data_IF_898839970883
#
_entry.id   IF_898839970883
#
_cell.length_a   1.000
_cell.length_b   1.000
_cell.length_c   1.000
_cell.angle_alpha   90.00
_cell.angle_beta   90.00
_cell.angle_gamma   90.00
#
_symmetry.space_group_name_H-M   'P 1'
#
loop_
_entity.id
_entity.type
_entity.pdbx_description
1 polymer ?
#
# COMPACT_ATOMS: atom_id res chain seq x y z
N UNK A 1 26.17 13.11 4.96
CA UNK A 1 26.67 13.65 5.88
C UNK A 1 27.56 14.65 5.31
N UNK A 2 28.41 14.52 5.06
CA UNK A 2 29.37 15.18 4.17
C UNK A 2 28.87 16.61 3.85
N UNK A 3 27.97 17.04 2.93
CA UNK A 3 26.67 18.02 2.71
C UNK A 3 25.46 18.61 3.95
N UNK A 4 25.70 17.57 5.16
CA UNK A 4 24.53 18.02 6.42
C UNK A 4 25.95 19.58 7.32
N UNK A 5 27.40 18.35 7.11
CA UNK A 5 28.43 19.00 7.90
C UNK A 5 28.43 20.57 7.13
N UNK A 6 28.80 20.37 5.91
CA UNK A 6 29.39 21.63 5.13
C UNK A 6 28.46 22.44 5.35
N UNK A 7 27.00 22.50 6.14
CA UNK A 7 26.00 23.40 6.52
C UNK A 7 25.75 23.61 8.06
N UNK A 8 26.73 22.86 8.77
CA UNK A 8 27.04 23.20 10.43
C UNK A 8 25.57 22.82 10.47
N UNK A 9 25.33 21.50 10.63
CA UNK A 9 24.55 20.38 10.57
C UNK A 9 24.47 18.86 11.32
N UNK A 10 23.95 18.46 12.18
CA UNK A 10 24.35 17.27 12.71
C UNK A 10 23.45 16.51 12.37
N UNK A 11 23.69 15.35 12.33
CA UNK A 11 22.74 14.20 11.90
C UNK A 11 22.86 12.71 12.76
N UNK A 12 22.07 12.28 13.12
CA UNK A 12 22.47 11.53 14.28
C UNK A 12 21.38 9.68 13.35
N UNK A 13 21.68 9.01 13.09
CA UNK A 13 21.19 7.68 12.75
C UNK A 13 20.75 6.83 13.62
N UNK A 14 19.55 6.50 13.09
CA UNK A 14 18.74 5.83 13.72
C UNK A 14 18.39 4.37 13.12
N UNK A 15 18.90 2.94 13.54
CA UNK A 15 18.53 2.07 12.95
C UNK A 15 17.79 1.53 13.87
N UNK A 16 16.41 0.78 13.19
CA UNK A 16 15.45 -0.08 14.23
C UNK A 16 15.79 -1.20 14.49
N UNK A 17 16.61 -1.84 14.38
CA UNK A 17 17.03 -3.07 14.67
C UNK A 17 17.89 -3.28 15.86
N UNK A 18 19.11 -2.62 16.19
CA UNK A 18 20.18 -2.67 17.12
C UNK A 18 20.11 -1.29 18.23
N UNK A 19 20.40 -1.05 19.52
CA UNK A 19 20.78 -0.16 20.34
C UNK A 19 21.82 0.74 20.02
N UNK A 20 22.46 0.49 19.57
CA UNK A 20 24.00 0.67 19.35
C UNK A 20 24.99 -0.34 18.27
N UNK A 21 25.00 1.00 17.34
CA UNK A 21 26.17 0.70 16.22
C UNK A 21 27.52 1.51 15.56
N UNK A 22 28.35 1.33 15.17
CA UNK A 22 29.17 1.98 14.83
C UNK A 22 29.48 1.72 13.34
N UNK A 23 28.75 2.88 12.71
CA UNK A 23 28.27 2.67 10.89
C UNK A 23 29.78 2.45 10.34
N UNK A 24 29.78 1.94 9.24
CA UNK A 24 30.79 2.07 8.03
C UNK A 24 29.98 2.85 7.19
N UNK A 25 30.15 4.13 6.56
CA UNK A 25 29.47 4.84 5.79
C UNK A 25 28.92 4.35 4.24
N UNK A 26 29.17 3.20 3.44
CA UNK A 26 29.35 2.99 2.47
C UNK A 26 28.61 2.29 2.51
N UNK A 27 27.71 1.75 3.00
CA UNK A 27 26.34 0.15 2.73
C UNK A 27 24.99 1.15 3.34
N UNK A 28 24.88 2.30 3.29
CA UNK A 28 23.48 2.67 3.57
C UNK A 28 22.34 3.82 2.91
N UNK A 29 21.60 3.46 2.97
CA UNK A 29 20.76 4.62 2.18
C UNK A 29 20.13 5.40 2.96
N UNK A 30 19.88 6.57 2.78
CA UNK A 30 18.84 7.58 3.80
C UNK A 30 17.67 7.19 2.54
N UNK A 31 16.66 6.80 3.43
CA UNK A 31 15.07 6.26 2.85
C UNK A 31 14.15 7.69 3.64
N UNK A 32 14.83 8.60 4.82
CA UNK A 32 13.84 9.07 5.04
C UNK A 32 14.23 10.37 6.21
N UNK A 33 13.84 11.61 6.61
CA UNK A 33 14.56 12.03 7.19
C UNK A 33 13.45 12.95 8.09
N UNK A 34 13.81 13.53 9.33
CA UNK A 34 12.95 14.16 10.74
C UNK A 34 12.51 15.15 9.89
N UNK A 35 13.18 15.86 8.98
CA UNK A 35 12.62 17.32 8.82
C UNK A 35 12.47 17.34 7.17
N UNK A 36 11.49 17.84 6.74
CA UNK A 36 11.04 18.38 5.19
C UNK A 36 12.45 18.50 4.31
N UNK A 37 12.25 18.08 2.86
CA UNK A 37 13.83 19.31 2.60
C UNK A 37 13.32 20.19 2.04
N UNK A 38 14.41 21.21 1.87
CA UNK A 38 14.69 22.76 2.21
C UNK A 38 13.87 23.89 2.69
N UNK A 39 13.54 23.18 4.29
CA UNK A 39 13.43 23.56 5.37
C UNK A 39 14.42 24.24 5.88
N UNK A 40 13.83 25.56 6.00
CA UNK A 40 14.64 26.40 7.02
C UNK A 40 15.02 26.17 8.23
N UNK A 41 16.11 25.23 8.74
CA UNK A 41 16.52 25.28 10.04
C UNK A 41 17.54 25.87 10.58
N UNK A 42 17.18 26.16 11.89
CA UNK A 42 18.36 27.01 12.80
C UNK A 42 19.39 26.05 12.79
N UNK A 43 20.76 26.71 12.68
CA UNK A 43 22.09 26.13 12.96
C UNK A 43 22.67 25.22 14.38
N UNK A 44 22.76 23.76 13.66
CA UNK A 44 22.64 23.27 15.64
C UNK A 44 21.51 22.17 15.36
N UNK A 45 20.59 22.28 14.49
CA UNK A 45 19.62 21.67 14.75
C UNK A 45 19.94 19.79 14.24
N UNK A 46 19.34 19.18 15.20
CA UNK A 46 19.20 17.64 14.88
C UNK A 46 18.77 16.91 13.87
N UNK A 47 18.80 16.27 12.78
CA UNK A 47 18.26 15.62 12.08
C UNK A 47 18.30 14.25 11.90
N UNK A 48 17.18 13.67 12.45
CA UNK A 48 17.24 12.11 11.73
C UNK A 48 16.89 11.41 10.89
N UNK A 49 17.90 10.54 10.60
CA UNK A 49 18.08 10.00 9.22
C UNK A 49 17.82 8.54 9.53
N UNK A 50 16.43 8.49 8.62
CA UNK A 50 15.85 6.74 8.62
C UNK A 50 16.30 6.32 7.56
N UNK A 51 17.90 5.31 7.81
CA UNK A 51 18.41 4.46 7.13
C UNK A 51 17.87 3.15 6.50
N UNK A 52 18.45 2.77 5.33
CA UNK A 52 18.56 1.32 5.21
C UNK A 52 19.86 0.57 4.90
N UNK A 53 19.83 -0.75 5.50
CA UNK A 53 21.35 -0.79 5.26
C UNK A 53 20.84 -2.04 3.93
N UNK A 54 22.06 -1.50 2.89
CA UNK A 54 22.16 -1.93 1.93
C UNK A 54 22.23 -3.57 1.85
N UNK A 55 21.82 -4.52 1.53
CA UNK A 55 22.72 -5.72 1.57
C UNK A 55 24.14 -5.80 1.19
N UNK A 56 24.83 -6.04 2.02
CA UNK A 56 26.38 -6.30 1.67
C UNK A 56 26.37 -7.03 0.57
N UNK A 57 27.15 -7.35 -0.82
CA UNK A 57 27.01 -8.39 -1.86
C UNK A 57 27.76 -9.57 -0.82
N UNK A 58 26.97 -10.79 -0.92
CA UNK A 58 27.48 -11.68 -0.25
C UNK A 58 28.34 -12.39 -1.29
N UNK A 59 29.32 -12.67 -1.03
CA UNK A 59 30.53 -12.98 -1.46
C UNK A 59 30.22 -14.74 -2.22
N UNK A 60 29.12 -14.50 -3.00
CA UNK A 60 29.60 -15.43 -4.30
C UNK A 60 29.10 -14.68 -5.75
N UNK A 61 30.47 -14.63 -6.56
CA UNK A 61 30.32 -14.40 -7.95
C UNK A 61 28.75 -13.88 -8.60
N UNK A 62 28.69 -12.40 -9.21
CA UNK A 62 28.91 -12.02 -10.45
C UNK A 62 28.26 -12.15 -11.40
N UNK A 63 27.14 -13.64 -11.33
CA UNK A 63 26.36 -14.46 -12.77
C UNK A 63 25.03 -14.26 -12.68
N UNK A 64 24.50 -13.28 -11.41
CA UNK A 64 23.17 -13.14 -11.11
C UNK A 64 22.38 -12.04 -12.26
N UNK A 65 22.39 -12.38 -13.56
CA UNK A 65 21.87 -11.50 -14.66
C UNK A 65 20.09 -12.25 -14.49
N UNK A 66 19.53 -10.30 -14.57
CA UNK A 66 18.11 -10.35 -15.02
C UNK A 66 17.75 -9.43 -16.31
N UNK A 67 15.99 -9.94 -16.69
CA UNK A 67 16.30 -8.76 -17.46
C UNK A 67 15.69 -7.74 -16.79
N UNK A 68 15.49 -6.69 -17.27
CA UNK A 68 15.07 -5.42 -16.86
C UNK A 68 13.63 -4.86 -17.31
N UNK A 69 12.87 -4.83 -16.76
CA UNK A 69 11.48 -4.45 -17.13
C UNK A 69 11.04 -3.17 -17.74
N UNK A 70 10.17 -3.01 -18.36
CA UNK A 70 9.47 -2.15 -18.90
C UNK A 70 8.81 -1.34 -17.61
N UNK A 71 9.24 -0.09 -16.94
CA UNK A 71 8.95 0.14 -15.75
C UNK A 71 8.11 2.03 -16.49
N UNK A 72 8.50 2.01 -17.82
CA UNK A 72 7.77 3.47 -17.98
C UNK A 72 5.82 3.51 -17.91
N UNK A 73 5.63 4.84 -17.44
CA UNK A 73 4.51 4.93 -17.10
C UNK A 73 4.11 4.13 -15.74
N UNK A 74 4.56 3.53 -15.33
CA UNK A 74 4.50 2.40 -13.77
C UNK A 74 4.91 4.01 -12.69
N UNK A 75 4.16 3.96 -11.42
CA UNK A 75 4.13 4.63 -10.18
C UNK A 75 5.32 4.00 -10.08
N UNK A 76 6.54 5.06 -9.75
CA UNK A 76 7.94 4.99 -9.03
C UNK A 76 7.99 4.10 -7.59
N UNK A 77 6.94 4.43 -6.83
CA UNK A 77 6.72 3.24 -6.05
C UNK A 77 6.56 1.48 -5.85
N UNK A 78 5.79 1.44 -7.27
CA UNK A 78 5.91 -0.03 -7.69
C UNK A 78 7.06 -0.51 -8.68
N UNK A 79 7.88 0.41 -9.42
CA UNK A 79 8.82 0.17 -9.90
C UNK A 79 10.30 0.44 -9.13
N UNK A 80 9.94 0.75 -7.82
CA UNK A 80 11.16 0.26 -6.52
C UNK A 80 11.19 -1.16 -6.75
N UNK A 81 10.11 -1.57 -6.06
CA UNK A 81 9.80 -2.69 -5.35
C UNK A 81 10.06 -3.76 -6.64
N UNK A 82 9.73 -4.05 -7.99
CA UNK A 82 10.16 -4.46 -9.02
C UNK A 82 11.75 -4.18 -9.23
N UNK A 83 12.50 -3.64 -9.41
CA UNK A 83 13.97 -3.26 -9.08
C UNK A 83 14.34 -4.44 -8.20
N UNK A 84 13.86 -3.69 -7.00
CA UNK A 84 14.87 -4.10 -5.62
C UNK A 84 14.29 -5.77 -5.69
N UNK A 85 13.12 -6.41 -5.70
CA UNK A 85 13.12 -7.79 -5.76
C UNK A 85 13.95 -8.81 -7.16
N UNK A 86 14.48 -8.17 -8.10
CA UNK A 86 15.51 -8.54 -9.00
C UNK A 86 17.06 -8.10 -8.33
N UNK A 87 17.33 -7.56 -6.89
CA UNK A 87 18.43 -7.67 -6.43
C UNK A 87 19.14 -6.04 -7.58
N UNK A 88 18.45 -5.17 -7.83
CA UNK A 88 19.17 -4.03 -8.43
C UNK A 88 18.46 -2.89 -7.39
N UNK A 89 19.63 -1.57 -7.64
CA UNK A 89 19.35 -0.85 -6.95
C UNK A 89 18.96 0.22 -7.53
N UNK A 90 18.24 1.26 -6.72
CA UNK A 90 17.61 2.37 -7.80
C UNK A 90 17.55 3.95 -7.13
N UNK A 91 17.77 4.66 -8.38
CA UNK A 91 17.85 5.68 -7.49
C UNK A 91 16.93 6.52 -8.52
N UNK A 92 15.86 7.61 -7.73
CA UNK A 92 14.71 8.32 -8.05
C UNK A 92 15.69 9.98 -8.72
N UNK A 93 15.15 9.99 -10.25
CA UNK A 93 15.79 11.38 -10.11
C UNK A 93 14.66 12.14 -11.18
N UNK A 94 14.24 13.82 -10.76
CA UNK A 94 13.63 14.43 -11.87
C UNK A 94 14.64 14.50 -13.13
N UNK A 95 13.21 15.66 -14.48
CA UNK A 95 13.58 15.88 -15.64
C UNK A 95 14.78 16.48 -16.05
N UNK A 96 15.63 16.89 -14.87
CA UNK A 96 16.69 17.56 -14.64
C UNK A 96 18.22 17.26 -14.02
N UNK A 97 17.70 15.85 -13.51
CA UNK A 97 18.66 14.81 -13.02
C UNK A 97 18.84 14.94 -11.89
N UNK A 98 18.39 15.69 -10.90
CA UNK A 98 18.38 15.34 -9.21
C UNK A 98 17.65 14.46 -8.85
N UNK A 99 18.49 14.06 -7.58
CA UNK A 99 17.87 12.78 -7.02
C UNK A 99 16.56 13.67 -6.13
N UNK A 100 15.33 12.70 -6.18
CA UNK A 100 14.62 13.51 -5.55
C UNK A 100 13.72 11.84 -4.21
N UNK A 101 13.24 12.34 -3.72
CA UNK A 101 12.63 11.53 -2.18
C UNK A 101 11.66 10.72 -3.07
N UNK A 102 11.27 9.59 -2.73
CA UNK A 102 10.06 8.76 -2.49
C UNK A 102 8.68 9.54 -2.93
N UNK A 103 7.46 9.77 -3.11
CA UNK A 103 6.47 10.62 -3.11
C UNK A 103 5.16 9.88 -3.37
N UNK A 104 4.24 9.82 -3.33
CA UNK A 104 3.16 9.72 -3.55
C UNK A 104 2.85 9.90 -5.22
N UNK A 105 2.39 9.37 -6.12
CA UNK A 105 1.82 10.39 -7.22
C UNK A 105 2.96 10.18 -8.31
N UNK A 106 4.10 9.72 -7.83
CA UNK A 106 5.29 10.00 -9.13
C UNK A 106 5.12 8.72 -9.72
N UNK A 107 5.49 9.05 -11.11
CA UNK A 107 5.16 8.39 -12.24
C UNK A 107 6.47 7.94 -12.84
N UNK A 108 7.02 7.18 -13.26
CA UNK A 108 8.74 7.11 -14.32
C UNK A 108 8.08 7.28 -15.53
N UNK A 109 8.94 8.13 -16.04
CA UNK A 109 8.84 8.59 -17.85
C UNK A 109 10.25 7.72 -18.49
N UNK A 110 11.51 7.74 -17.62
CA UNK A 110 12.30 6.77 -18.28
C UNK A 110 12.88 5.69 -17.06
N UNK A 111 13.78 5.23 -17.68
CA UNK A 111 15.19 4.22 -16.90
C UNK A 111 16.53 4.65 -17.71
N UNK A 112 17.59 4.54 -16.75
CA UNK A 112 18.85 4.69 -17.43
C UNK A 112 19.15 3.48 -18.08
N UNK A 113 18.40 2.50 -18.20
CA UNK A 113 18.53 1.13 -18.75
C UNK A 113 17.46 0.64 -19.50
N UNK A 114 17.95 0.40 -20.82
CA UNK A 114 16.55 -0.07 -21.62
C UNK A 114 15.79 -1.38 -21.39
N UNK A 115 14.72 -1.15 -21.62
CA UNK A 115 13.72 -2.29 -21.05
C UNK A 115 14.53 -3.63 -22.15
N UNK A 116 14.34 -4.57 -21.29
CA UNK A 116 14.66 -5.68 -22.11
C UNK A 116 15.82 -6.38 -22.19
N UNK A 117 16.90 -5.18 -21.43
CA UNK A 117 18.46 -5.63 -20.75
C UNK A 117 18.82 -6.04 -20.36
N UNK A 118 19.83 -6.94 -20.06
CA UNK A 118 19.89 -8.24 -19.11
C UNK A 118 21.42 -7.05 -18.61
N UNK A 119 21.20 -6.88 -17.17
CA UNK A 119 21.52 -6.99 -16.27
C UNK A 119 22.07 -7.17 -14.85
N UNK A 120 23.30 -7.26 -14.33
CA UNK A 120 23.86 -7.52 -13.28
C UNK A 120 23.04 -7.26 -12.06
N UNK A 121 23.46 -8.52 -10.45
CA UNK A 121 22.88 -7.98 -9.43
C UNK A 121 23.41 -7.13 -8.79
N UNK A 122 22.38 -5.62 -8.47
CA UNK A 122 23.42 -4.90 -7.66
C UNK A 122 23.24 -3.71 -8.68
N UNK A 123 23.32 -3.44 -9.72
CA UNK A 123 23.08 -2.49 -10.73
C UNK A 123 22.38 -1.44 -10.34
N UNK A 124 23.04 0.14 -10.21
CA UNK A 124 22.41 1.42 -10.09
C UNK A 124 21.45 0.94 -11.40
N UNK A 125 19.92 1.46 -11.20
CA UNK A 125 18.91 2.25 -12.13
C UNK A 125 18.61 3.33 -12.06
N UNK A 126 19.10 4.32 -12.73
CA UNK A 126 18.53 5.63 -12.07
C UNK A 126 16.62 5.82 -13.20
N UNK A 127 15.62 6.18 -12.32
CA UNK A 127 14.27 6.32 -12.57
C UNK A 127 14.28 7.64 -13.15
N UNK A 128 14.14 8.04 -14.13
CA UNK A 128 13.66 9.50 -13.96
C UNK A 128 12.04 9.63 -14.00
N UNK A 129 11.50 11.01 -12.86
CA UNK A 129 10.10 10.39 -12.28
C UNK A 129 9.16 12.36 -12.39
N UNK A 130 8.04 12.19 -12.35
CA UNK A 130 7.12 13.40 -12.53
C UNK A 130 8.24 14.36 -11.47
N UNK A 131 8.51 15.36 -11.22
CA UNK A 131 8.90 16.03 -9.88
C UNK A 131 7.35 17.25 -9.62
N UNK A 132 6.87 17.70 -10.73
CA UNK A 132 5.78 18.08 -10.25
C UNK A 132 4.86 16.74 -9.57
N UNK A 133 4.54 16.94 -8.68
CA UNK A 133 3.17 16.46 -8.04
C UNK A 133 2.33 16.64 -8.95
N UNK A 134 2.09 16.09 -10.20
CA UNK A 134 1.09 15.70 -10.98
C UNK A 134 -0.12 16.17 -10.72
N UNK A 135 -0.42 17.77 -10.56
CA UNK A 135 -1.50 18.69 -10.02
C UNK A 135 -2.77 17.51 -10.00
N UNK A 136 -3.57 16.65 -9.48
CA UNK A 136 -3.40 14.95 -9.60
C UNK A 136 -3.81 15.49 -11.31
N UNK A 137 -3.31 14.28 -12.61
CA UNK A 137 -3.90 14.89 -13.69
C UNK A 137 -5.48 14.74 -13.50
N UNK A 138 -5.84 15.17 -13.89
CA UNK A 138 -7.29 15.39 -13.93
C UNK A 138 -7.58 14.33 -15.02
N UNK A 139 -8.49 13.58 -13.96
CA UNK A 139 -8.58 11.56 -14.05
C UNK A 139 -7.20 11.20 -15.45
N UNK A 140 -6.59 10.28 -14.61
CA UNK A 140 -6.53 9.08 -15.09
C UNK A 140 -7.25 8.72 -13.89
N UNK A 141 -8.44 8.44 -14.65
CA UNK A 141 -9.90 8.15 -13.06
C UNK A 141 -9.36 6.69 -12.36
N UNK A 142 -8.80 7.17 -11.36
CA UNK A 142 -8.84 5.74 -10.33
C UNK A 142 -10.45 5.33 -10.71
N UNK A 143 -10.81 4.49 -11.54
CA UNK A 143 -12.09 4.23 -11.35
C UNK A 143 -12.29 3.95 -9.83
N UNK A 144 -13.06 5.04 -9.31
CA UNK A 144 -14.13 5.02 -8.15
C UNK A 144 -15.47 4.19 -8.51
N UNK A 145 -15.89 3.96 -8.25
CA UNK A 145 -17.62 3.00 -7.96
C UNK A 145 -18.18 4.66 -8.21
N UNK A 146 -19.19 4.58 -8.99
CA UNK A 146 -19.83 6.49 -9.08
C UNK A 146 -20.67 6.59 -7.38
N UNK A 147 -21.14 5.48 -6.78
CA UNK A 147 -21.46 5.39 -5.57
C UNK A 147 -20.31 4.66 -4.19
N UNK A 148 -19.17 4.81 -4.82
CA UNK A 148 -18.60 4.84 -3.40
C UNK A 148 -18.37 6.23 -2.35
N UNK A 149 -18.35 5.82 -1.13
CA UNK A 149 -18.85 6.97 -0.66
C UNK A 149 -17.53 7.50 -0.46
N UNK A 150 -17.03 9.08 -0.10
CA UNK A 150 -16.19 9.65 0.18
C UNK A 150 -15.46 9.61 1.52
N UNK A 151 -16.63 9.57 2.43
CA UNK A 151 -16.98 10.12 3.87
C UNK A 151 -16.51 9.00 4.84
N UNK A 152 -17.05 7.54 4.39
CA UNK A 152 -17.46 6.20 4.91
C UNK A 152 -18.72 5.83 4.81
N UNK A 153 -19.51 7.20 4.36
CA UNK A 153 -21.08 6.60 4.21
C UNK A 153 -21.36 6.65 2.89
N UNK A 154 -21.86 5.35 2.68
CA UNK A 154 -22.91 5.31 1.68
C UNK A 154 -23.84 5.61 0.77
N UNK A 155 -23.94 6.66 0.42
CA UNK A 155 -24.95 7.51 -0.14
C UNK A 155 -26.55 6.27 -0.27
N UNK A 156 -27.43 6.16 0.81
CA UNK A 156 -28.84 5.84 0.21
C UNK A 156 -29.24 5.52 -1.67
N UNK A 157 -28.80 4.47 -1.77
CA UNK A 157 -28.94 4.26 -3.62
C UNK A 157 -27.63 4.17 -4.13
N UNK A 158 -26.62 4.03 -3.49
CA UNK A 158 -25.16 3.54 -3.81
C UNK A 158 -25.75 1.82 -4.28
N UNK A 159 -24.48 1.25 -4.70
CA UNK A 159 -24.56 -0.03 -5.22
C UNK A 159 -25.51 -1.30 -4.35
N UNK A 160 -26.36 -1.77 -4.65
CA UNK A 160 -27.16 -2.41 -3.57
C UNK A 160 -26.86 -3.77 -2.44
N UNK A 161 -25.63 -3.87 -2.42
CA UNK A 161 -24.57 -4.67 -2.23
C UNK A 161 -23.84 -3.44 -1.04
N UNK A 162 -23.77 -2.57 -0.96
CA UNK A 162 -22.67 -1.96 0.32
C UNK A 162 -23.36 -1.31 0.96
N UNK A 163 -22.70 -1.24 2.40
CA UNK A 163 -22.74 -0.85 3.87
C UNK A 163 -21.43 -0.19 4.59
N UNK A 164 -22.41 0.94 5.45
CA UNK A 164 -21.33 1.84 5.56
C UNK A 164 -20.89 0.99 6.82
N UNK A 165 -20.10 1.49 8.22
CA UNK A 165 -19.93 1.17 9.53
C UNK A 165 -20.94 1.31 10.08
N UNK A 166 -20.94 -0.05 11.22
CA UNK A 166 -22.18 -0.02 12.05
C UNK A 166 -23.31 -0.43 11.54
N UNK A 167 -23.42 -0.98 10.03
CA UNK A 167 -24.77 -1.24 9.09
C UNK A 167 -24.38 -2.51 8.86
N UNK A 168 -25.75 -3.30 9.23
CA UNK A 168 -25.95 -4.54 8.34
C UNK A 168 -25.71 -4.35 7.07
N UNK A 169 -25.38 -4.98 6.34
CA UNK A 169 -25.60 -5.67 4.92
C UNK A 169 -26.95 -6.13 4.66
N UNK A 170 -27.66 -5.58 3.92
CA UNK A 170 -28.85 -6.27 3.30
C UNK A 170 -28.81 -6.83 2.44
N UNK A 171 -28.37 -8.62 2.14
CA UNK A 171 -27.75 -9.19 1.39
C UNK A 171 -29.05 -9.87 0.44
N UNK A 172 -29.17 -8.96 -0.32
CA UNK A 172 -30.17 -8.77 -1.16
C UNK A 172 -30.70 -10.37 -2.30
N UNK A 173 -29.23 -11.42 -2.19
CA UNK A 173 -29.23 -12.90 -3.10
C UNK A 173 -29.96 -13.53 -1.79
N UNK A 174 -31.42 -13.99 -2.07
CA UNK A 174 -32.17 -14.82 -1.49
C UNK A 174 -31.05 -16.26 -1.05
N UNK A 175 -30.07 -16.19 -1.45
CA UNK A 175 -29.19 -17.53 -1.02
C UNK A 175 -28.00 -17.68 -0.11
N UNK A 176 -27.59 -16.11 0.23
CA UNK A 176 -27.01 -15.63 1.63
C UNK A 176 -27.61 -15.92 2.65
N UNK A 177 -27.36 -17.00 3.61
CA UNK A 177 -27.87 -16.72 5.30
C UNK A 177 -27.48 -16.33 6.02
N UNK A 178 -26.20 -15.18 5.76
CA UNK A 178 -25.54 -14.61 6.69
C UNK A 178 -25.67 -13.11 5.94
N UNK A 179 -25.98 -12.35 7.28
CA UNK A 179 -25.40 -10.91 6.50
C UNK A 179 -24.35 -10.51 7.74
N UNK A 180 -23.45 -9.41 7.53
CA UNK A 180 -22.57 -8.95 7.34
C UNK A 180 -22.27 -7.34 8.39
N UNK A 181 -21.59 -6.93 9.04
CA UNK A 181 -21.29 -5.72 9.53
C UNK A 181 -19.97 -5.88 9.92
N UNK A 182 -19.40 -4.63 10.01
CA UNK A 182 -18.01 -3.86 10.36
C UNK A 182 -18.39 -2.67 11.33
N UNK A 183 -17.94 -3.11 12.38
CA UNK A 183 -18.34 -1.53 13.56
C UNK A 183 -17.39 -0.24 13.62
N UNK A 184 -16.09 -0.54 13.24
CA UNK A 184 -14.62 0.40 12.97
C UNK A 184 -14.07 0.24 11.53
N UNK A 185 -13.32 1.27 11.30
CA UNK A 185 -12.32 1.31 10.27
C UNK A 185 -11.58 -0.32 10.93
N UNK A 186 -10.46 -0.68 10.00
CA UNK A 186 -9.24 -1.71 10.43
C UNK A 186 -8.23 -0.79 11.31
N UNK A 187 -7.64 -1.68 11.88
CA UNK A 187 -6.59 -1.00 12.37
C UNK A 187 -5.71 -1.95 11.29
N UNK A 188 -4.77 -0.63 11.12
CA UNK A 188 -3.67 -1.04 10.08
C UNK A 188 -2.37 -0.79 10.87
N UNK A 189 -1.04 -1.72 11.01
CA UNK A 189 -0.39 -2.06 11.63
C UNK A 189 1.01 -1.98 10.57
N UNK A 190 1.78 -1.16 10.13
CA UNK A 190 3.29 -1.53 9.39
C UNK A 190 4.05 -2.40 10.25
N UNK A 191 4.70 -3.65 9.55
CA UNK A 191 5.72 -4.17 9.65
C UNK A 191 6.34 -4.70 8.41
N UNK A 192 7.78 -3.64 9.22
CA UNK A 192 8.83 -3.35 8.03
C UNK A 192 8.61 -3.19 7.30
N UNK A 193 8.42 -3.67 5.51
CA UNK A 193 7.69 -2.66 4.38
C UNK A 193 6.77 -3.39 4.13
N UNK A 194 6.21 -4.39 4.96
CA UNK A 194 4.72 -4.59 4.58
C UNK A 194 3.68 -3.65 5.56
N UNK A 195 2.53 -3.69 5.64
CA UNK A 195 1.36 -2.87 5.83
C UNK A 195 0.44 -4.90 6.68
N UNK A 196 -0.09 -4.42 7.08
CA UNK A 196 -1.50 -5.52 7.84
C UNK A 196 -2.49 -4.83 8.15
N UNK A 197 -3.67 -5.41 7.53
CA UNK A 197 -5.06 -4.47 7.82
C UNK A 197 -5.77 -5.46 8.43
N UNK A 198 -6.42 -5.68 9.31
CA UNK A 198 -7.01 -6.23 10.05
C UNK A 198 -8.37 -5.64 10.47
N UNK A 199 -9.36 -5.90 10.33
CA UNK A 199 -10.67 -5.81 10.87
C UNK A 199 -11.34 -6.55 11.74
N UNK A 200 -12.61 -6.60 12.32
CA UNK A 200 -13.60 -7.16 13.19
C UNK A 200 -14.66 -6.99 12.00
N UNK A 201 -15.65 -8.36 11.90
CA UNK A 201 -16.46 -8.85 11.03
C UNK A 201 -17.79 -9.35 11.86
N UNK A 202 -18.97 -8.17 12.54
CA UNK A 202 -19.66 -9.46 12.76
C UNK A 202 -20.68 -9.56 11.54
N UNK A 203 -21.13 -11.57 12.04
CA UNK A 203 -21.60 -12.15 10.94
C UNK A 203 -23.09 -12.49 12.13
N UNK A 204 -23.45 -12.45 11.58
CA UNK A 204 -24.93 -13.25 12.11
C UNK A 204 -25.98 -13.86 10.62
N UNK A 205 -26.37 -15.29 11.18
CA UNK A 205 -27.27 -15.75 10.29
C UNK A 205 -28.83 -15.49 11.07
N UNK A 206 -29.43 -14.97 9.45
CA UNK A 206 -30.49 -14.63 9.35
C UNK A 206 -31.59 -15.45 8.44
N UNK A 207 -31.21 -16.45 8.42
CA UNK A 207 -32.20 -17.58 7.44
C UNK A 207 -31.34 -18.64 7.36
N UNK A 208 -32.20 -19.89 7.09
CA UNK A 208 -31.51 -20.85 5.89
C UNK A 208 -31.56 -20.38 4.81
N UNK A 209 -30.37 -21.26 4.27
CA UNK A 209 -29.70 -20.83 2.69
C UNK A 209 -28.76 -21.80 1.98
N UNK A 210 -28.14 -21.49 1.10
CA UNK A 210 -27.40 -22.74 0.53
C UNK A 210 -25.80 -22.81 0.98
N UNK A 211 -25.76 -21.93 1.82
CA UNK A 211 -24.09 -22.25 2.83
C UNK A 211 -24.61 -22.08 4.15
N UNK A 212 -24.73 -23.51 4.98
CA UNK A 212 -24.81 -23.74 6.28
C UNK A 212 -23.60 -23.26 7.37
N UNK A 213 -22.31 -22.81 6.18
CA UNK A 213 -21.15 -22.53 7.41
C UNK A 213 -20.61 -21.26 7.05
N UNK A 214 -19.97 -20.47 7.64
CA UNK A 214 -19.24 -19.84 6.79
C UNK A 214 -18.08 -19.66 5.99
N UNK A 215 -17.26 -21.27 5.76
CA UNK A 215 -16.44 -21.63 5.19
C UNK A 215 -17.06 -21.44 3.81
N UNK A 216 -15.63 -21.42 3.45
CA UNK A 216 -15.71 -20.67 1.69
C UNK A 216 -17.00 -19.85 1.49
N UNK A 217 -16.78 -18.82 2.67
CA UNK A 217 -17.80 -17.00 2.31
C UNK A 217 -16.47 -16.46 2.31
N UNK A 218 -16.13 -16.49 0.44
CA UNK A 218 -14.99 -15.26 -0.20
C UNK A 218 -15.26 -14.05 0.29
N UNK A 219 -13.61 -13.82 1.06
CA UNK A 219 -13.81 -12.53 1.69
C UNK A 219 -12.34 -12.18 0.85
N UNK A 220 -12.65 -10.40 0.08
CA UNK A 220 -11.33 -10.05 -0.40
C UNK A 220 -10.95 -8.66 0.14
N UNK A 221 -9.93 -7.62 0.09
CA UNK A 221 -9.96 -6.44 0.03
C UNK A 221 -9.45 -5.48 -1.51
N UNK A 222 -10.36 -4.72 -1.48
CA UNK A 222 -10.52 -4.28 -2.59
C UNK A 222 -10.38 -2.64 -2.43
N UNK A 223 -9.11 -2.48 -3.71
CA UNK A 223 -8.49 -1.07 -3.45
C UNK A 223 -9.37 0.03 -3.87
N UNK A 224 -9.83 0.95 -3.21
CA UNK A 224 -10.53 2.01 -3.51
C UNK A 224 -9.88 3.14 -4.80
N UNK A 225 -8.88 2.56 -5.39
CA UNK A 225 -8.33 3.55 -6.61
C UNK A 225 -8.09 2.02 -7.51
N UNK A 226 -9.35 1.56 -8.47
CA UNK A 226 -8.19 0.53 -9.45
C UNK A 226 -7.30 1.24 -10.21
N UNK A 227 -6.44 0.64 -10.35
CA UNK A 227 -4.87 0.92 -11.86
C UNK A 227 -6.27 -0.04 -13.10
N UNK A 228 -6.80 1.58 -14.18
CA UNK A 228 -6.82 0.39 -15.14
C UNK A 228 -5.79 -0.26 -15.90
N UNK A 229 -5.87 -1.49 -16.20
CA UNK A 229 -5.01 -2.32 -17.02
C UNK A 229 -5.01 -1.50 -18.51
N UNK A 230 -3.94 -2.02 -19.40
CA UNK A 230 -3.31 -1.00 -20.74
C UNK A 230 -4.79 -1.56 -21.54
N UNK A 231 -5.58 -2.00 -21.09
CA UNK A 231 -7.06 -2.34 -22.27
C UNK A 231 -8.17 -1.49 -21.57
N UNK A 232 -8.03 -0.25 -20.66
CA UNK A 232 -9.23 0.02 -19.64
C UNK A 232 -10.09 -0.58 -19.47
N UNK A 233 -10.02 -1.70 -19.02
CA UNK A 233 -10.44 -2.74 -17.85
C UNK A 233 -10.52 -2.68 -16.21
N UNK A 234 -11.03 -2.67 -15.42
CA UNK A 234 -11.01 -2.77 -14.31
C UNK A 234 -9.91 -3.87 -13.77
N UNK A 235 -8.60 -3.98 -13.50
CA UNK A 235 -7.89 -5.07 -12.97
C UNK A 235 -8.28 -5.61 -12.27
N UNK A 236 -9.48 -6.29 -11.99
CA UNK A 236 -10.45 -7.28 -10.94
C UNK A 236 -9.11 -8.11 -10.00
N UNK A 237 -7.97 -8.70 -11.27
CA UNK A 237 -7.08 -9.54 -10.49
C UNK A 237 -6.14 -9.28 -9.87
N UNK A 238 -5.76 -7.69 -10.10
CA UNK A 238 -4.84 -7.44 -8.80
C UNK A 238 -5.20 -6.56 -7.27
N UNK A 239 -4.81 -7.22 -6.30
CA UNK A 239 -5.30 -7.30 -4.91
C UNK A 239 -6.41 -8.04 -4.44
N UNK A 240 -5.73 -9.28 -4.40
CA UNK A 240 -6.98 -10.86 -3.73
C UNK A 240 -5.22 -11.21 -3.20
N UNK A 241 -5.06 -10.66 -1.77
CA UNK A 241 -4.17 -10.95 -0.75
C UNK A 241 -4.98 -12.40 -0.33
N UNK A 242 -4.36 -13.41 -0.14
CA UNK A 242 -5.52 -14.67 0.53
C UNK A 242 -5.91 -14.44 1.71
N UNK A 243 -6.91 -13.29 1.48
CA UNK A 243 -7.82 -12.84 3.59
C UNK A 243 -8.81 -14.17 3.76
N UNK A 244 -8.27 -14.51 4.57
CA UNK A 244 -9.39 -15.65 5.35
C UNK A 244 -10.25 -14.88 6.19
N UNK A 245 -11.20 -15.32 6.31
CA UNK A 245 -12.46 -14.87 7.46
C UNK A 245 -11.96 -16.00 8.77
N UNK A 246 -11.62 -15.70 9.73
CA UNK A 246 -11.42 -16.40 11.07
C UNK A 246 -12.18 -16.39 11.95
N UNK A 247 -13.09 -17.00 12.01
CA UNK A 247 -14.06 -17.41 12.81
C UNK A 247 -13.77 -17.96 14.38
N UNK A 248 -14.48 -17.99 15.64
CA UNK A 248 -14.45 -18.75 16.49
C UNK A 248 -15.19 -19.80 16.24
N UNK A 249 -16.65 -19.47 15.49
CA UNK A 249 -17.17 -20.67 15.36
C UNK A 249 -17.51 -20.32 14.11
N UNK A 250 -17.70 -21.81 12.97
CA UNK A 250 -18.04 -21.92 11.66
C UNK A 250 -19.07 -21.84 11.27
N UNK A 251 -19.94 -22.68 12.16
CA UNK A 251 -21.67 -23.15 11.89
C UNK A 251 -22.61 -22.48 13.12
N UNK A 252 -23.02 -21.52 12.98
CA UNK A 252 -24.20 -20.54 13.77
C UNK A 252 -25.61 -20.79 13.34
N UNK A 253 -26.81 -21.03 14.24
CA UNK A 253 -27.85 -21.13 14.21
C UNK A 253 -28.55 -19.89 13.34
N UNK A 254 -29.74 -19.91 12.80
CA UNK A 254 -30.27 -19.11 12.57
C UNK A 254 -30.91 -18.12 13.86
N UNK A 255 -30.70 -16.54 13.57
CA UNK A 255 -30.55 -15.88 14.66
C UNK A 255 -29.44 -15.56 15.67
N UNK A 256 -28.46 -16.86 15.31
CA UNK A 256 -27.22 -16.75 16.60
C UNK A 256 -26.19 -15.51 15.39
N UNK A 257 -25.24 -14.96 16.17
CA UNK A 257 -24.09 -13.91 15.49
C UNK A 257 -22.77 -14.03 16.41
N UNK A 258 -21.67 -14.48 15.58
CA UNK A 258 -20.47 -14.45 16.08
C UNK A 258 -19.91 -13.45 14.97
N UNK A 259 -18.18 -12.81 16.00
CA UNK A 259 -17.72 -12.16 15.45
C UNK A 259 -16.06 -12.83 14.77
N UNK A 260 -15.99 -12.68 13.98
CA UNK A 260 -14.92 -13.26 12.55
C UNK A 260 -13.76 -11.78 12.44
N UNK A 261 -12.17 -12.15 12.68
CA UNK A 261 -11.57 -11.30 12.43
C UNK A 261 -11.00 -11.55 10.89
N UNK A 262 -10.90 -10.43 10.26
CA UNK A 262 -10.29 -10.94 8.83
C UNK A 262 -8.72 -10.06 9.01
N UNK A 263 -7.74 -10.34 8.35
CA UNK A 263 -6.32 -9.60 8.05
C UNK A 263 -6.15 -9.92 7.18
N UNK A 264 -5.17 -9.06 6.37
CA UNK A 264 -4.78 -8.58 5.16
C UNK A 264 -3.74 -8.55 5.33
N UNK A 265 -2.33 -8.81 4.78
CA UNK A 265 -1.22 -8.25 4.19
C UNK A 265 -1.03 -7.86 3.22
N UNK A 266 -0.15 -7.04 3.01
CA UNK A 266 0.20 -6.03 1.99
C UNK A 266 2.03 -5.61 1.55
N UNK A 267 1.94 -5.36 0.74
CA UNK A 267 3.71 -4.85 0.65
C UNK A 267 3.81 -3.54 0.13
N UNK A 268 2.62 -3.07 -0.09
CA UNK A 268 1.98 -1.55 -1.16
C UNK A 268 1.56 -0.84 -0.22
N UNK A 269 1.69 0.02 0.37
CA UNK A 269 0.73 0.99 1.32
C UNK A 269 -0.01 1.80 0.65
N UNK A 270 0.00 1.61 -1.33
CA UNK A 270 -1.05 2.73 -1.65
C UNK A 270 -2.14 2.14 -1.74
N UNK A 271 -2.52 1.02 -1.71
CA UNK A 271 -3.83 0.04 -2.06
C UNK A 271 -4.87 -0.03 -0.57
N UNK A 272 -4.02 0.95 0.57
CA UNK A 272 -4.86 1.09 1.52
C UNK A 272 -5.84 2.36 1.43
N UNK A 273 -5.54 3.41 0.98
CA UNK A 273 -6.65 4.45 0.37
C UNK A 273 -8.04 3.99 -0.19
N UNK A 274 -9.03 4.27 0.83
CA UNK A 274 -9.71 4.70 -0.07
C UNK A 274 -10.49 3.24 0.08
N UNK A 275 -9.87 1.85 0.38
CA UNK A 275 -10.04 0.71 0.19
C UNK A 275 -11.33 0.17 1.40
N UNK A 276 -11.96 -1.29 0.63
CA UNK A 276 -13.24 -1.86 1.37
C UNK A 276 -12.85 -2.94 1.37
N UNK A 277 -13.98 -3.46 2.24
CA UNK A 277 -14.02 -5.08 2.41
C UNK A 277 -14.78 -5.55 1.48
N UNK A 278 -15.02 -6.52 0.86
CA UNK A 278 -16.03 -7.60 -0.19
C UNK A 278 -16.30 -8.75 0.40
N UNK A 279 -17.57 -9.18 0.86
CA UNK A 279 -17.41 -10.08 1.85
C UNK A 279 -18.59 -10.53 1.34
N UNK A 280 -18.96 -11.68 0.86
CA UNK A 280 -19.89 -13.02 0.03
C UNK A 280 -20.10 -12.04 -1.26
N UNK A 281 -19.48 -11.13 -1.89
CA UNK A 281 -20.34 -11.03 -2.75
C UNK A 281 -20.90 -8.89 -2.38
N UNK A 282 -20.83 -8.53 -1.13
CA UNK A 282 -21.11 -7.24 -0.32
C UNK A 282 -19.77 -6.37 -0.30
N UNK A 283 -20.07 -5.29 -0.41
CA UNK A 283 -18.91 -4.05 -0.34
C UNK A 283 -19.39 -3.61 1.35
N UNK A 284 -18.29 -3.70 2.33
CA UNK A 284 -18.44 -3.29 3.52
C UNK A 284 -17.46 -2.37 4.18
N UNK A 285 -17.89 -1.47 4.53
CA UNK A 285 -16.91 -0.26 5.34
C UNK A 285 -15.88 -0.10 4.60
N UNK A 286 -16.00 1.26 4.17
CA UNK A 286 -14.62 1.78 4.32
C UNK A 286 -13.73 2.41 4.99
N UNK A 287 -12.25 2.21 4.25
CA UNK A 287 -11.22 3.10 4.81
C UNK A 287 -11.39 4.34 4.98
N UNK A 288 -11.49 5.64 6.17
CA UNK A 288 -12.18 6.62 5.43
C UNK A 288 -10.82 7.07 5.07
N UNK A 289 -11.22 7.90 3.44
CA UNK A 289 -10.72 8.81 3.27
C UNK A 289 -10.12 9.83 4.49
N UNK A 290 -8.79 9.44 4.75
CA UNK A 290 -8.75 10.58 6.02
C UNK A 290 -8.22 12.04 5.13
N UNK A 291 -9.66 12.81 5.01
CA UNK A 291 -9.41 14.88 5.01
C UNK A 291 -8.15 14.69 6.15
N UNK A 292 -7.17 14.83 5.15
CA UNK A 292 -5.78 15.80 6.22
C UNK A 292 -6.60 16.65 6.86
N UNK A 293 -6.46 15.87 8.31
CA UNK A 293 -6.94 17.11 9.52
C UNK A 293 -5.10 17.10 9.41
N UNK A 294 -5.13 18.64 8.76
CA UNK A 294 -3.43 18.88 9.23
C UNK A 294 -4.01 19.49 10.68
N UNK A 295 -3.12 18.80 11.80
CA UNK A 295 -2.53 19.25 13.16
C UNK A 295 -1.55 20.15 12.83
N UNK A 296 -2.59 21.54 13.18
CA UNK A 296 -1.48 22.52 13.93
C UNK A 296 -0.44 22.43 14.36
#
# INVERSE_FOLDING_TARGET
MEKLKDHGLSAEFVDSVDDKMVLVPSNWIVQTQSIEPATLVESGTEILLGVSKVPKPGKTKSDIRTTLPDLTGTSAFFAIGALEDRGLLVELVDGDGRVVSIAPGLIVHNQSIEAGSIVEAGALIALTVSTTPVAARSSESAYRPPDAPVDGTWNEGGSAYASGFGQWSDSPYRGNAFDFMIDAPPLVTQEGVSFVVESQIHVRRVREGWHDTLRGIHVSFVPGVSILNDTGGLNYDEVYGDTQLNCPVEEISVGESTICTVVFKEEHRTWVTDSYWRVGGMSLGMWPSQTRTSQG
#
